data_IF_759886791935
#
_entry.id   IF_759886791935
#
_cell.length_a   1.000
_cell.length_b   1.000
_cell.length_c   1.000
_cell.angle_alpha   90.00
_cell.angle_beta   90.00
_cell.angle_gamma   90.00
#
_symmetry.space_group_name_H-M   'P 1'
#
loop_
_entity.id
_entity.type
_entity.pdbx_description
1 polymer ?
#
# COMPACT_ATOMS: atom_id res chain seq x y z
N UNK A 1 -11.28 -6.05 -16.59
CA UNK A 1 -10.25 -7.20 -15.38
C UNK A 1 -11.68 -8.14 -14.55
N UNK A 2 -11.63 -9.01 -14.47
CA UNK A 2 -12.47 -9.26 -12.90
C UNK A 2 -12.20 -8.13 -11.97
N UNK A 3 -13.48 -8.76 -10.63
CA UNK A 3 -12.63 -7.91 -9.34
C UNK A 3 -11.65 -8.83 -9.23
N UNK A 4 -10.93 -7.84 -8.26
CA UNK A 4 -10.02 -8.75 -6.93
C UNK A 4 -11.08 -10.13 -6.43
N UNK A 5 -9.90 -10.77 -5.76
CA UNK A 5 -10.09 -11.78 -4.50
C UNK A 5 -10.08 -10.57 -3.47
N UNK A 6 -11.01 -11.37 -2.20
CA UNK A 6 -11.03 -10.96 -0.77
C UNK A 6 -9.68 -10.40 0.15
N UNK A 7 -8.70 -11.73 -0.52
CA UNK A 7 -7.15 -11.21 0.01
C UNK A 7 -6.24 -10.26 -0.72
N UNK A 8 -6.56 -9.59 -1.80
CA UNK A 8 -6.31 -8.68 -2.56
C UNK A 8 -6.79 -7.35 -2.14
N UNK A 9 -8.34 -7.60 -1.82
CA UNK A 9 -8.57 -6.55 -1.71
C UNK A 9 -8.12 -5.82 0.01
N UNK A 10 -7.84 -7.04 0.66
CA UNK A 10 -7.34 -6.41 2.06
C UNK A 10 -6.06 -6.43 1.86
N UNK A 11 -5.29 -6.75 1.56
CA UNK A 11 -3.94 -6.28 1.22
C UNK A 11 -3.65 -5.42 0.91
N UNK A 12 -4.48 -4.59 -0.21
CA UNK A 12 -4.56 -2.96 -0.36
C UNK A 12 -5.12 -2.12 0.33
N UNK A 13 -6.22 -2.83 1.30
CA UNK A 13 -6.77 -1.43 2.32
C UNK A 13 -5.48 -1.77 3.39
N UNK A 14 -5.08 -2.95 3.61
CA UNK A 14 -3.85 -2.41 4.61
C UNK A 14 -2.95 -1.67 4.23
N UNK A 15 -2.25 -1.72 3.08
CA UNK A 15 -1.37 -0.99 2.14
C UNK A 15 -1.76 0.67 2.38
N UNK A 16 -3.17 0.89 1.88
CA UNK A 16 -3.99 2.04 2.34
C UNK A 16 -3.66 2.40 4.10
N UNK A 17 -3.92 1.77 4.29
CA UNK A 17 -4.33 2.16 5.84
C UNK A 17 -2.57 2.19 6.33
N UNK A 18 -1.90 1.96 5.83
CA UNK A 18 -0.30 2.33 5.93
C UNK A 18 0.17 3.48 5.27
N UNK A 19 -0.02 3.92 4.15
CA UNK A 19 0.28 5.09 3.64
C UNK A 19 -0.79 6.00 4.39
N UNK A 20 -1.61 6.25 4.87
CA UNK A 20 -2.94 7.28 5.33
C UNK A 20 -2.20 7.41 6.85
N UNK A 21 -1.97 6.82 7.56
CA UNK A 21 -1.05 6.47 8.58
C UNK A 21 -0.11 7.44 9.23
N UNK A 22 1.24 7.32 7.97
CA UNK A 22 2.35 7.25 7.89
C UNK A 22 2.36 8.95 7.04
N UNK A 23 1.59 9.44 6.23
CA UNK A 23 1.90 10.32 5.23
C UNK A 23 0.97 11.48 5.37
N UNK A 24 -0.31 11.27 5.83
CA UNK A 24 -1.67 11.67 5.81
C UNK A 24 -2.77 10.84 4.73
N UNK A 25 -4.19 10.54 5.36
CA UNK A 25 -5.52 10.47 4.98
C UNK A 25 -4.84 10.36 3.33
N UNK A 26 -5.19 11.37 2.48
CA UNK A 26 -4.47 11.94 1.43
C UNK A 26 -3.82 10.86 0.48
N UNK A 27 -2.90 10.44 1.09
CA UNK A 27 -2.01 9.22 0.11
C UNK A 27 -2.24 7.97 0.39
N UNK A 28 -3.23 7.56 1.08
CA UNK A 28 -3.48 6.20 0.42
C UNK A 28 -4.24 6.58 -0.75
N UNK A 29 -5.22 7.11 -1.78
CA UNK A 29 -5.25 6.53 -3.09
C UNK A 29 -4.41 7.04 -3.67
N UNK A 30 -3.25 7.80 -3.91
CA UNK A 30 -2.14 8.08 -4.24
C UNK A 30 -1.04 6.66 -3.94
N UNK A 31 -0.96 5.82 -3.54
CA UNK A 31 -0.29 4.70 -2.75
C UNK A 31 -0.76 3.78 -3.90
N UNK A 32 -1.97 3.33 -3.97
CA UNK A 32 -2.84 2.17 -4.60
C UNK A 32 -2.88 2.93 -5.89
N UNK A 33 -2.95 3.36 -6.34
CA UNK A 33 -2.78 4.00 -7.83
C UNK A 33 -1.51 3.71 -8.44
N UNK A 34 -0.46 4.40 -7.74
CA UNK A 34 0.77 4.13 -8.08
C UNK A 34 1.24 2.53 -8.22
N UNK A 35 0.94 1.63 -7.21
CA UNK A 35 1.05 0.33 -7.22
C UNK A 35 0.71 -0.57 -8.48
N UNK A 36 -0.52 -0.02 -9.03
CA UNK A 36 -0.81 -0.30 -9.90
C UNK A 36 -0.58 0.09 -11.51
N UNK A 37 -0.10 1.47 -11.65
CA UNK A 37 0.79 1.80 -12.62
C UNK A 37 2.33 0.94 -12.63
N UNK A 38 2.48 0.55 -11.71
CA UNK A 38 4.27 0.30 -11.54
C UNK A 38 3.79 -1.31 -11.72
N UNK A 39 2.69 -2.06 -12.12
CA UNK A 39 2.38 -3.80 -11.78
C UNK A 39 2.88 -4.65 -11.16
N UNK A 40 2.98 -4.28 -10.11
CA UNK A 40 3.44 -4.77 -8.77
C UNK A 40 2.27 -5.68 -8.10
N UNK A 41 3.04 -6.64 -7.27
CA UNK A 41 1.84 -7.50 -6.40
C UNK A 41 1.75 -6.36 -5.13
N UNK A 42 0.04 -6.48 -5.15
CA UNK A 42 -0.32 -5.91 -3.60
C UNK A 42 0.12 -6.17 -2.18
N UNK A 43 1.03 -7.25 -2.09
CA UNK A 43 1.76 -7.96 -1.36
C UNK A 43 2.73 -7.55 -0.97
N UNK A 44 3.90 -7.63 -2.16
CA UNK A 44 5.12 -7.05 -2.57
C UNK A 44 4.96 -5.41 -1.71
N UNK A 45 4.07 -4.45 -2.66
CA UNK A 45 3.93 -3.05 -2.22
C UNK A 45 3.68 -2.75 -0.51
N UNK A 46 2.83 -3.81 -0.23
CA UNK A 46 2.26 -3.20 1.37
C UNK A 46 3.88 -4.00 2.04
N UNK A 47 4.75 -4.67 1.29
CA UNK A 47 5.89 -5.02 2.50
C UNK A 47 6.64 -3.95 2.49
N UNK A 48 6.94 -3.47 1.32
CA UNK A 48 7.69 -2.08 0.76
C UNK A 48 7.21 -0.85 1.61
N UNK A 49 6.17 -0.71 1.61
CA UNK A 49 5.40 0.40 2.05
C UNK A 49 5.89 -0.06 4.02
N UNK A 50 5.26 -0.91 4.48
CA UNK A 50 5.82 -1.32 6.08
C UNK A 50 7.30 -1.46 6.37
N UNK A 51 8.37 -1.46 5.09
CA UNK A 51 9.76 -1.50 5.02
C UNK A 51 10.25 0.36 5.45
N UNK A 52 9.43 0.75 4.77
CA UNK A 52 9.58 2.28 4.51
C UNK A 52 9.38 3.10 5.60
N UNK A 53 7.96 3.06 6.27
CA UNK A 53 7.77 3.11 7.25
C UNK A 53 8.18 3.15 8.40
N UNK A 54 9.08 1.50 8.87
CA UNK A 54 9.96 1.32 10.13
C UNK A 54 11.06 1.73 9.37
N UNK A 55 12.01 1.95 8.46
CA UNK A 55 13.23 2.81 8.21
C UNK A 55 12.98 4.05 8.55
N UNK A 56 12.03 4.81 8.56
CA UNK A 56 12.16 5.99 8.45
C UNK A 56 11.85 6.41 10.33
N UNK A 57 11.29 5.77 11.00
CA UNK A 57 11.12 5.73 12.37
C UNK A 57 12.44 5.43 12.84
N UNK A 58 13.11 4.53 12.42
CA UNK A 58 14.45 4.09 13.13
C UNK A 58 15.59 4.98 12.90
N UNK A 59 15.68 6.32 12.17
CA UNK A 59 16.23 7.13 12.28
C UNK A 59 15.73 8.71 12.30
#
# INVERSE_FOLDING_TARGET
MPAPDDDTVDTLLELAGVAAHDSERIAAPIACWLVGVAGIAPDEALALAKEFVRARRAG
#
